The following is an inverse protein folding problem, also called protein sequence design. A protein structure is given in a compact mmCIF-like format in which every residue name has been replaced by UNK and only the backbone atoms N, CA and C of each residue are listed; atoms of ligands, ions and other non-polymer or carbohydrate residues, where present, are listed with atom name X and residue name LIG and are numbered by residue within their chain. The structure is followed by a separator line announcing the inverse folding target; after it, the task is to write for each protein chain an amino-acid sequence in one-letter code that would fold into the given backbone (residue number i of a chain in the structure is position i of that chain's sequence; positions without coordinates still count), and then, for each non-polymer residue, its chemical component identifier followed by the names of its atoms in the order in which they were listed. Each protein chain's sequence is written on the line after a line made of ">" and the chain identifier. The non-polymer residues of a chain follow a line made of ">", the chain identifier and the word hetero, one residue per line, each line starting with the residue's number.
data_IF_210491331447
#
_entry.id   IF_210491331447
#
_cell.length_a   1.000
_cell.length_b   1.000
_cell.length_c   1.000
_cell.angle_alpha   90.00
_cell.angle_beta   90.00
_cell.angle_gamma   90.00
#
_symmetry.space_group_name_H-M   'P 1'
#
loop_
_entity.id
_entity.type
_entity.pdbx_description
1 polymer ?
#
# COMPACT_ATOMS: atom_id res chain seq x y z
N UNK A 1 34.10 17.54 4.26
CA UNK A 1 32.65 17.96 3.85
C UNK A 1 31.76 16.60 3.60
N UNK A 2 30.83 16.24 4.72
CA UNK A 2 30.41 15.10 4.48
C UNK A 2 29.12 15.19 3.69
N UNK A 3 28.76 15.34 2.28
CA UNK A 3 27.47 15.98 1.39
C UNK A 3 26.87 15.06 1.87
N UNK A 4 25.35 15.56 2.89
CA UNK A 4 24.08 14.82 3.23
C UNK A 4 23.58 14.20 1.77
N UNK A 5 23.01 13.09 1.98
CA UNK A 5 22.59 13.26 0.40
C UNK A 5 21.44 13.63 0.54
N UNK A 6 20.50 13.90 -0.72
CA UNK A 6 19.12 14.69 -1.28
C UNK A 6 18.33 13.82 -0.62
N UNK A 7 17.31 14.18 0.63
CA UNK A 7 16.32 13.82 0.84
C UNK A 7 15.29 13.51 0.00
N UNK A 8 14.97 11.87 -0.94
CA UNK A 8 14.06 11.67 -1.84
C UNK A 8 13.18 11.50 -0.92
N UNK A 9 11.91 11.54 -1.67
CA UNK A 9 10.55 10.87 -0.54
C UNK A 9 10.39 9.72 -1.13
N UNK A 10 9.88 8.90 0.16
CA UNK A 10 9.69 7.28 -0.02
C UNK A 10 8.81 7.09 -1.02
N UNK A 11 9.15 6.38 -1.17
CA UNK A 11 8.33 5.34 -2.59
C UNK A 11 7.18 4.32 -2.21
N UNK A 12 6.40 4.25 -2.80
CA UNK A 12 5.01 3.24 -2.50
C UNK A 12 4.97 2.83 -4.21
N UNK A 13 5.71 1.01 -4.01
CA UNK A 13 4.72 0.84 -5.36
C UNK A 13 3.78 -0.34 -5.41
N UNK A 14 2.86 0.14 -6.48
CA UNK A 14 1.40 -0.11 -5.80
C UNK A 14 0.68 -0.67 -7.54
N UNK A 15 -0.39 -1.57 -7.35
CA UNK A 15 -1.55 -1.44 -8.14
C UNK A 15 -2.50 -0.21 -7.79
N UNK A 16 -2.83 0.43 -8.51
CA UNK A 16 -3.78 1.26 -8.22
C UNK A 16 -5.35 1.30 -7.84
N UNK A 17 -5.72 -0.10 -8.32
CA UNK A 17 -6.91 -1.09 -7.89
C UNK A 17 -6.81 -1.84 -6.98
N UNK A 18 -5.54 -1.54 -6.13
CA UNK A 18 -5.12 -3.08 -5.02
C UNK A 18 -6.06 -2.57 -3.39
N UNK A 19 -6.99 -3.41 -3.22
CA UNK A 19 -7.16 -2.80 -1.88
C UNK A 19 -6.03 -2.78 -0.65
N UNK A 20 -4.70 -4.18 -0.48
CA UNK A 20 -4.13 -3.67 0.46
C UNK A 20 -3.00 -2.60 -0.19
N UNK A 21 -2.98 -1.67 -1.10
CA UNK A 21 -2.70 -0.99 -1.56
C UNK A 21 -3.29 0.24 -0.55
N UNK A 22 -4.44 1.02 -1.11
CA UNK A 22 -5.60 1.28 -0.33
C UNK A 22 -5.12 1.54 1.03
N UNK A 23 -5.29 0.33 1.54
CA UNK A 23 -4.28 0.61 3.14
C UNK A 23 -3.68 1.44 3.36
N UNK A 24 -2.44 1.34 2.63
CA UNK A 24 -1.21 2.19 2.77
C UNK A 24 -1.28 3.65 2.34
N UNK A 25 -2.17 3.90 1.41
CA UNK A 25 -2.26 4.61 0.55
C UNK A 25 -2.97 6.03 1.37
N UNK A 26 -4.30 5.15 2.15
CA UNK A 26 -5.31 5.90 3.02
C UNK A 26 -4.41 6.10 4.34
N UNK A 27 -3.52 5.47 4.97
CA UNK A 27 -2.40 5.75 5.81
C UNK A 27 -1.64 6.85 5.82
N UNK A 28 -1.08 6.84 4.71
CA UNK A 28 -0.04 8.12 3.86
C UNK A 28 -0.47 9.70 4.08
N UNK A 29 -2.37 9.70 3.58
CA UNK A 29 -3.11 10.44 2.92
C UNK A 29 -3.43 11.32 4.43
N UNK A 30 -3.87 10.22 5.37
CA UNK A 30 -3.94 10.32 6.86
C UNK A 30 -3.11 11.26 7.55
N UNK A 31 -1.68 10.69 7.52
CA UNK A 31 -1.26 11.64 8.17
C UNK A 31 0.07 12.35 7.40
N UNK A 32 -0.60 13.09 6.12
CA UNK A 32 -0.15 13.96 5.24
C UNK A 32 1.03 14.02 4.81
N UNK A 33 1.90 12.71 4.37
CA UNK A 33 3.07 12.08 4.44
C UNK A 33 3.12 12.12 2.99
N UNK A 34 4.41 12.81 2.23
CA UNK A 34 4.26 13.46 0.65
C UNK A 34 4.94 12.13 0.07
N UNK A 35 4.63 11.40 -0.75
CA UNK A 35 5.35 9.97 -0.87
C UNK A 35 5.09 10.16 -3.05
N UNK A 36 6.05 9.31 -3.03
CA UNK A 36 5.69 8.92 -4.74
C UNK A 36 5.32 7.49 -5.30
N UNK A 37 4.37 7.52 -5.68
CA UNK A 37 3.38 6.64 -5.84
C UNK A 37 3.98 5.65 -7.40
N UNK A 38 4.78 5.25 -7.46
CA UNK A 38 5.16 4.09 -8.63
C UNK A 38 4.18 2.79 -8.87
N UNK A 39 3.58 3.06 -9.88
CA UNK A 39 2.31 1.98 -10.82
C UNK A 39 3.40 0.57 -11.22
N UNK A 40 3.09 -0.35 -10.55
CA UNK A 40 4.03 -1.48 -10.81
C UNK A 40 3.19 -2.41 -12.32
N UNK A 41 3.61 -2.45 -13.63
CA UNK A 41 3.49 -3.21 -14.15
C UNK A 41 2.74 -4.95 -13.93
N UNK A 42 1.67 -4.89 -13.90
CA UNK A 42 0.87 -6.59 -13.26
C UNK A 42 1.70 -7.99 -14.40
N UNK A 43 1.79 -7.65 -15.66
CA UNK A 43 2.81 -8.43 -15.79
C UNK A 43 4.32 -8.91 -15.86
N UNK A 44 4.82 -7.94 -16.35
CA UNK A 44 6.23 -7.56 -16.45
C UNK A 44 6.93 -7.27 -15.01
N UNK A 45 6.42 -6.53 -14.00
CA UNK A 45 6.81 -6.33 -12.52
C UNK A 45 8.65 -5.81 -12.57
N UNK A 46 8.67 -4.74 -13.76
CA UNK A 46 10.15 -4.58 -14.13
C UNK A 46 10.32 -3.52 -12.93
N UNK A 47 9.19 -2.86 -12.18
CA UNK A 47 9.49 -1.24 -11.39
C UNK A 47 9.95 -2.12 -10.29
N UNK A 48 9.71 -3.57 -9.67
CA UNK A 48 9.90 -4.35 -8.42
C UNK A 48 10.80 -5.49 -7.89
N UNK A 49 11.84 -5.00 -9.39
CA UNK A 49 12.76 -6.38 -10.01
C UNK A 49 14.04 -6.08 -8.44
N UNK A 50 13.93 -5.02 -8.02
CA UNK A 50 14.97 -4.78 -7.18
C UNK A 50 15.01 -5.37 -5.32
N UNK A 51 13.80 -5.98 -5.43
CA UNK A 51 12.92 -6.56 -4.33
C UNK A 51 13.56 -8.02 -4.64
N UNK A 52 14.40 -8.95 -3.79
CA UNK A 52 14.77 -9.99 -3.92
C UNK A 52 14.00 -11.13 -3.92
N UNK A 53 13.06 -11.26 -2.65
CA UNK A 53 12.07 -12.44 -2.38
C UNK A 53 11.12 -11.89 -2.56
N UNK A 54 10.10 -10.33 -2.64
CA UNK A 54 9.26 -10.42 -2.70
C UNK A 54 8.41 -9.63 -3.94
N UNK A 55 7.47 -10.44 -4.91
CA UNK A 55 6.88 -10.40 -6.01
C UNK A 55 5.76 -9.76 -6.04
N UNK A 56 4.98 -8.89 -4.94
CA UNK A 56 3.86 -8.72 -5.06
C UNK A 56 3.75 -6.88 -4.93
N UNK A 57 2.73 -6.31 -4.58
CA UNK A 57 2.47 -5.13 -3.95
C UNK A 57 1.22 -5.10 -2.85
N UNK A 58 1.37 -4.14 -1.81
CA UNK A 58 2.26 -3.12 -1.93
C UNK A 58 3.75 -3.36 -1.51
N UNK A 59 4.94 -2.28 -1.88
CA UNK A 59 6.08 -2.56 -1.37
C UNK A 59 7.00 -1.29 -1.30
N UNK A 60 6.64 -0.76 -0.04
CA UNK A 60 7.01 0.44 0.40
C UNK A 60 8.75 0.82 0.61
N UNK A 61 9.02 1.88 0.02
CA UNK A 61 10.57 1.98 0.32
C UNK A 61 10.79 3.92 0.68
N UNK A 62 11.10 3.77 2.03
CA UNK A 62 11.53 4.93 2.58
C UNK A 62 12.41 5.95 2.32
N UNK A 63 12.80 7.25 2.56
CA UNK A 63 14.10 8.10 2.06
C UNK A 63 15.48 7.26 2.33
N UNK A 64 15.72 6.56 3.19
CA UNK A 64 16.97 5.53 3.30
C UNK A 64 17.15 4.29 2.54
N UNK A 65 15.83 4.33 1.71
CA UNK A 65 16.20 3.26 1.00
C UNK A 65 15.75 1.90 1.59
N UNK A 66 15.15 2.01 2.71
CA UNK A 66 14.74 0.64 3.91
C UNK A 66 13.29 -0.21 3.37
N UNK A 67 13.47 -1.14 2.42
CA UNK A 67 11.64 -2.00 2.33
C UNK A 67 11.46 -2.36 2.96
N UNK A 68 9.45 -2.49 3.04
CA UNK A 68 9.14 -3.05 3.79
C UNK A 68 8.00 -3.53 2.85
N UNK A 69 7.62 -4.56 3.41
CA UNK A 69 6.52 -5.27 2.18
C UNK A 69 5.17 -5.64 3.48
N UNK A 70 4.20 -5.76 2.40
CA UNK A 70 2.96 -6.43 2.92
C UNK A 70 2.18 -5.00 3.40
N UNK A 71 0.74 -4.76 3.45
CA UNK A 71 -0.11 -3.78 3.80
C UNK A 71 0.45 -3.29 5.24
N UNK A 72 -0.21 -4.75 5.82
CA UNK A 72 0.02 -4.05 7.43
C UNK A 72 1.10 -4.05 7.95
N UNK A 73 2.49 -4.60 7.81
CA UNK A 73 4.03 -4.12 8.30
C UNK A 73 4.26 -2.88 7.91
N UNK A 74 3.93 -2.57 6.63
CA UNK A 74 3.78 -0.91 5.78
C UNK A 74 3.10 0.00 6.69
N UNK A 75 1.94 -0.65 7.16
CA UNK A 75 1.36 0.70 8.10
C UNK A 75 1.85 0.65 9.33
N UNK A 76 2.34 -0.25 9.76
CA UNK A 76 2.71 -0.59 11.96
C UNK A 76 4.17 0.72 11.27
N UNK A 77 5.20 0.54 10.32
CA UNK A 77 6.34 0.81 9.88
C UNK A 77 6.08 2.86 9.80
N UNK A 78 5.39 2.54 9.40
CA UNK A 78 4.96 3.87 8.64
C UNK A 78 4.60 4.85 10.36
N UNK A 79 3.73 4.18 10.98
CA UNK A 79 2.96 4.92 11.86
C UNK A 79 3.53 5.00 13.47
N UNK A 80 4.70 3.77 13.80
CA UNK A 80 6.17 3.55 14.08
C UNK A 80 6.95 5.29 13.66
N UNK A 81 7.09 5.55 12.38
CA UNK A 81 8.18 6.34 12.07
C UNK A 81 7.43 7.68 12.10
N UNK A 82 6.55 7.79 11.73
CA UNK A 82 5.84 9.18 11.80
C UNK A 82 4.39 8.83 12.63
N UNK A 83 5.05 9.50 14.12
CA UNK A 83 4.23 9.31 15.58
C UNK A 83 3.27 10.54 15.29
N UNK A 84 3.23 11.88 14.81
CA UNK A 84 2.10 12.37 14.48
C UNK A 84 0.65 11.61 14.29
N UNK A 85 -0.17 11.72 15.21
CA UNK A 85 -1.54 11.65 14.77
C UNK A 85 -1.36 9.48 15.05
N UNK A 86 -1.41 9.44 15.80
CA UNK A 86 -1.31 7.78 15.70
C UNK A 86 -2.55 6.49 15.18
N UNK A 87 -2.24 5.81 14.47
CA UNK A 87 -3.16 5.27 13.85
C UNK A 87 -3.58 3.97 14.49
N UNK A 88 -2.09 3.68 15.24
CA UNK A 88 -2.35 2.35 16.24
C UNK A 88 -2.35 2.64 17.89
N UNK A 89 -2.68 1.55 18.63
CA UNK A 89 -2.85 1.80 19.85
C UNK A 89 -1.57 1.67 20.12
N UNK A 90 -1.23 2.88 21.57
CA UNK A 90 0.42 2.17 22.47
C UNK A 90 0.48 0.79 22.47
N UNK A 91 1.55 0.58 22.97
CA UNK A 91 1.92 -0.90 22.83
C UNK A 91 1.67 -1.28 24.42
N UNK A 92 0.93 -2.69 24.26
CA UNK A 92 0.35 -3.05 25.60
C UNK A 92 -1.09 -3.24 25.78
N UNK A 93 -1.77 -1.52 24.54
CA UNK A 93 -2.97 -1.59 25.04
C UNK A 93 -3.99 -1.73 23.89
N UNK A 94 -4.53 -2.63 24.02
CA UNK A 94 -5.80 -2.76 22.88
C UNK A 94 -5.25 -3.40 21.75
N UNK A 95 -4.00 -3.96 21.38
CA UNK A 95 -3.30 -4.65 20.24
C UNK A 95 -4.44 -5.79 19.92
N UNK A 96 -4.87 -6.55 20.11
CA UNK A 96 -5.35 -7.78 20.09
C UNK A 96 -6.91 -7.15 19.21
N UNK A 97 -7.54 -6.62 20.01
CA UNK A 97 -9.10 -5.40 19.47
C UNK A 97 -8.40 -5.37 17.90
N UNK A 98 -7.27 -4.58 18.09
CA UNK A 98 -6.62 -3.47 16.29
C UNK A 98 -6.23 -4.82 15.52
N UNK A 99 -5.85 -6.09 15.94
CA UNK A 99 -5.31 -7.31 14.57
C UNK A 99 -6.71 -7.82 14.40
N UNK A 100 -7.59 -7.59 15.13
CA UNK A 100 -8.75 -8.72 14.89
C UNK A 100 -9.21 -7.63 13.51
N UNK A 101 -9.19 -6.73 14.01
CA UNK A 101 -10.02 -5.27 12.94
C UNK A 101 -9.08 -5.48 11.46
N UNK A 102 -7.91 -5.69 11.37
CA UNK A 102 -6.76 -5.61 10.51
C UNK A 102 -7.06 -6.66 9.47
N UNK A 103 -7.43 -7.92 10.48
CA UNK A 103 -7.65 -9.26 10.22
C UNK A 103 -9.15 -8.91 9.47
N UNK A 104 -9.90 -9.03 10.25
CA UNK A 104 -11.23 -8.54 9.14
C UNK A 104 -10.96 -7.88 7.98
N UNK A 105 -10.55 -6.86 8.11
CA UNK A 105 -10.23 -5.94 6.35
C UNK A 105 -9.48 -6.75 5.61
N UNK A 106 -8.76 -7.59 5.90
CA UNK A 106 -7.71 -8.20 5.11
C UNK A 106 -8.58 -9.37 4.79
N UNK A 107 -9.28 -10.00 5.77
CA UNK A 107 -10.02 -11.73 5.28
C UNK A 107 -11.70 -11.66 4.21
N UNK A 108 -12.58 -9.90 5.10
CA UNK A 108 -13.63 -10.14 4.75
C UNK A 108 -13.85 -9.25 3.61
N UNK A 109 -13.55 -7.94 3.94
CA UNK A 109 -13.46 -6.20 3.10
C UNK A 109 -12.74 -6.63 1.75
N UNK A 110 -11.73 -7.14 1.77
CA UNK A 110 -11.26 -7.59 0.62
C UNK A 110 -11.93 -9.08 -0.28
N UNK A 111 -12.44 -9.72 -0.04
CA UNK A 111 -13.14 -10.81 -0.46
C UNK A 111 -14.79 -9.99 -0.62
N UNK A 112 -15.14 -9.56 -0.59
CA UNK A 112 -15.89 -8.41 -0.66
C UNK A 112 -16.97 -7.66 -2.05
N UNK A 113 -15.28 -7.11 -2.47
CA UNK A 113 -15.01 -6.40 -3.15
C UNK A 113 -14.97 -6.80 -4.42
N UNK A 114 -14.48 -8.10 -5.29
CA UNK A 114 -14.66 -8.71 -6.63
C UNK A 114 -16.29 -8.74 -6.57
N UNK A 115 -16.84 -9.23 -5.87
CA UNK A 115 -18.31 -9.12 -6.41
C UNK A 115 -19.06 -8.35 -6.23
N UNK A 116 -18.94 -6.98 -5.95
CA UNK A 116 -19.58 -5.57 -5.68
C UNK A 116 -19.25 -4.77 -6.95
N UNK A 117 -17.64 -5.17 -7.29
CA UNK A 117 -17.02 -4.59 -9.01
C UNK A 117 -17.40 -5.13 -9.68
N UNK A 118 -17.06 -6.76 -10.07
CA UNK A 118 -17.59 -7.23 -11.55
C UNK A 118 -19.13 -8.13 -10.59
N UNK A 119 -20.19 -7.17 -10.39
CA UNK A 119 -21.67 -7.84 -10.07
C UNK A 119 -22.29 -8.29 -11.39
N UNK A 120 -22.09 -7.78 -12.56
CA UNK A 120 -22.35 -8.07 -13.85
C UNK A 120 -21.44 -7.76 -14.66
N UNK A 121 -21.69 -8.46 -16.19
CA UNK A 121 -20.34 -8.58 -17.25
C UNK A 121 -20.31 -6.70 -17.69
N UNK A 122 -21.45 -5.91 -17.32
CA UNK A 122 -20.90 -4.51 -17.77
C UNK A 122 -20.19 -4.05 -17.26
N UNK A 123 -20.80 -4.03 -15.75
CA UNK A 123 -19.48 -3.44 -14.46
C UNK A 123 -18.08 -4.58 -14.72
N UNK A 124 -18.11 -5.37 -15.30
CA UNK A 124 -16.58 -6.17 -15.05
C UNK A 124 -15.72 -5.64 -16.31
N UNK A 125 -16.56 -4.99 -17.55
CA UNK A 125 -15.77 -4.60 -18.51
C UNK A 125 -15.12 -3.46 -17.81
N UNK A 126 -16.38 -2.37 -17.07
CA UNK A 126 -16.01 -0.81 -16.50
C UNK A 126 -14.78 -1.37 -15.73
N UNK A 127 -14.73 -2.17 -14.83
CA UNK A 127 -13.46 -1.96 -14.17
C UNK A 127 -12.76 -2.84 -15.02
N UNK A 128 -12.70 -3.42 -16.04
CA UNK A 128 -11.47 -3.89 -16.65
C UNK A 128 -11.11 -2.67 -17.32
N UNK A 129 -11.87 -1.58 -18.33
CA UNK A 129 -11.44 -0.73 -18.63
C UNK A 129 -10.75 0.21 -17.99
N UNK A 130 -11.46 0.70 -16.77
CA UNK A 130 -10.84 1.10 -15.49
C UNK A 130 -9.25 0.69 -14.99
N UNK A 131 -8.88 -0.47 -15.13
CA UNK A 131 -7.32 -1.00 -14.74
C UNK A 131 -6.72 -0.83 -15.73
N UNK A 132 -7.30 -0.68 -17.34
CA UNK A 132 -6.48 -1.16 -18.68
C UNK A 132 -5.76 0.35 -18.84
N UNK A 133 -6.68 1.72 -18.82
CA UNK A 133 -6.64 2.94 -18.81
C UNK A 133 -5.50 3.29 -17.87
N UNK A 134 -5.33 2.96 -16.78
CA UNK A 134 -4.48 3.42 -16.04
C UNK A 134 -3.09 2.21 -15.86
N UNK A 135 -3.01 1.80 -16.63
CA UNK A 135 -1.70 0.75 -17.30
C UNK A 135 -0.93 2.04 -18.14
N UNK A 136 -1.87 2.77 -18.64
CA UNK A 136 -0.86 3.63 -20.16
C UNK A 136 -0.41 5.18 -19.83
N UNK A 137 -0.68 5.11 -19.01
CA UNK A 137 0.07 6.49 -18.24
C UNK A 137 1.61 6.23 -17.61
#
# INVERSE_FOLDING_TARGET
>A
MSKSPPKSLPKLYQYNACPFCWKVKTLLAYKKIPYESVEVHPLNKKEIKFSPNYRKVPIFVDEMGRQVNDSTPIMKYIDDKYPENPVFAAKGTAQEKEEKWLQWADSILVRALPPLIYRNISDSLKAFDYITQQEKS
#
